data_IF_634906973274
#
_entry.id   IF_634906973274
#
_cell.length_a   1.000
_cell.length_b   1.000
_cell.length_c   1.000
_cell.angle_alpha   90.00
_cell.angle_beta   90.00
_cell.angle_gamma   90.00
#
_symmetry.space_group_name_H-M   'P 1'
#
loop_
_entity.id
_entity.type
_entity.pdbx_description
1 polymer ?
#
# COMPACT_ATOMS: atom_id res chain seq x y z
N UNK A 1 -40.70 -25.03 -17.02
CA UNK A 1 -39.51 -24.49 -15.81
C UNK A 1 -38.69 -24.33 -16.46
N UNK A 2 -38.09 -23.26 -16.81
CA UNK A 2 -36.45 -23.21 -17.64
C UNK A 2 -35.82 -22.83 -16.68
N UNK A 3 -34.67 -24.75 -16.67
CA UNK A 3 -33.58 -24.90 -16.37
C UNK A 3 -32.82 -23.94 -16.58
N UNK A 4 -32.80 -22.83 -17.59
CA UNK A 4 -31.43 -21.97 -17.86
C UNK A 4 -31.65 -20.76 -16.98
N UNK A 5 -32.66 -20.52 -16.48
CA UNK A 5 -32.94 -19.02 -15.39
C UNK A 5 -32.10 -19.32 -14.03
N UNK A 6 -32.35 -21.07 -13.44
CA UNK A 6 -31.94 -21.44 -12.31
C UNK A 6 -30.14 -21.41 -12.30
N UNK A 7 -29.58 -21.70 -13.71
CA UNK A 7 -28.18 -22.16 -13.97
C UNK A 7 -27.72 -20.67 -14.08
N UNK A 8 -28.39 -19.36 -14.58
CA UNK A 8 -28.47 -17.93 -14.87
C UNK A 8 -28.15 -17.32 -13.11
N UNK A 9 -29.01 -17.66 -12.34
CA UNK A 9 -29.80 -17.02 -11.02
C UNK A 9 -28.22 -17.70 -10.15
N UNK A 10 -27.72 -18.80 -10.48
CA UNK A 10 -26.66 -18.90 -9.45
C UNK A 10 -25.65 -18.81 -10.00
N UNK A 11 -25.23 -18.60 -11.42
CA UNK A 11 -24.40 -18.40 -11.64
C UNK A 11 -23.57 -16.78 -10.98
N UNK A 12 -24.68 -15.88 -10.97
CA UNK A 12 -25.02 -14.74 -10.73
C UNK A 12 -24.55 -14.45 -9.51
N UNK A 13 -25.02 -15.43 -8.50
CA UNK A 13 -24.97 -15.46 -7.00
C UNK A 13 -23.55 -15.72 -6.47
N UNK A 14 -22.48 -16.53 -7.81
CA UNK A 14 -21.18 -17.18 -7.52
C UNK A 14 -20.50 -15.54 -7.90
N UNK A 15 -20.57 -14.99 -8.98
CA UNK A 15 -19.98 -13.99 -8.98
C UNK A 15 -20.01 -12.69 -8.09
N UNK A 16 -21.16 -12.50 -7.26
CA UNK A 16 -21.10 -11.67 -6.22
C UNK A 16 -20.74 -11.93 -4.89
N UNK A 17 -20.28 -13.24 -4.88
CA UNK A 17 -19.89 -13.90 -3.90
C UNK A 17 -18.61 -13.68 -4.08
N UNK A 18 -17.91 -14.01 -5.01
CA UNK A 18 -16.11 -13.56 -5.48
C UNK A 18 -15.36 -12.13 -5.53
N UNK A 19 -16.62 -11.23 -6.16
CA UNK A 19 -16.54 -9.61 -6.41
C UNK A 19 -16.81 -8.97 -5.10
N UNK A 20 -17.52 -9.89 -4.43
CA UNK A 20 -17.74 -9.15 -3.11
C UNK A 20 -16.45 -8.65 -1.85
N UNK A 21 -15.96 -7.27 -2.38
CA UNK A 21 -15.53 -6.69 -1.36
C UNK A 21 -14.58 -6.57 -0.72
N UNK A 22 -12.92 -6.85 -1.29
CA UNK A 22 -12.18 -6.65 -0.35
C UNK A 22 -12.08 -5.53 0.96
N UNK A 23 -11.90 -6.10 1.67
CA UNK A 23 -11.86 -4.56 2.61
C UNK A 23 -10.76 -3.76 1.67
N UNK A 24 -12.10 -2.33 1.74
CA UNK A 24 -11.30 -1.04 1.10
C UNK A 24 -10.22 -0.64 2.19
N UNK A 25 -8.49 -0.90 1.66
CA UNK A 25 -7.61 -0.14 2.26
C UNK A 25 -7.91 1.14 2.72
N UNK A 26 -7.45 1.64 3.75
CA UNK A 26 -7.69 3.09 4.42
C UNK A 26 -6.86 3.75 3.46
N UNK A 27 -7.38 5.00 2.77
CA UNK A 27 -6.63 5.75 1.82
C UNK A 27 -6.40 7.00 2.73
N UNK A 28 -5.30 7.53 2.12
CA UNK A 28 -4.57 8.76 3.02
C UNK A 28 -3.62 9.32 1.14
N UNK A 29 -4.06 10.55 2.32
CA UNK A 29 -3.63 11.74 0.80
C UNK A 29 -1.93 12.07 1.09
N UNK A 30 -1.26 12.53 0.03
CA UNK A 30 0.25 13.16 0.32
C UNK A 30 0.39 14.24 1.68
N UNK A 31 -0.43 14.89 1.85
CA UNK A 31 -0.84 15.90 2.75
C UNK A 31 -0.88 15.20 4.28
N UNK A 32 -1.69 14.24 4.48
CA UNK A 32 -1.43 13.46 5.74
C UNK A 32 -0.33 12.72 5.88
N UNK A 33 0.06 11.93 5.09
CA UNK A 33 1.79 11.34 5.10
C UNK A 33 2.95 12.06 4.93
N UNK A 34 2.74 13.64 4.71
CA UNK A 34 3.66 14.64 4.98
C UNK A 34 3.81 15.25 6.53
N UNK A 35 2.34 15.18 7.50
CA UNK A 35 2.47 15.41 8.83
C UNK A 35 3.37 14.61 9.49
N UNK A 36 3.63 13.14 9.39
CA UNK A 36 4.44 12.58 9.80
C UNK A 36 5.97 12.24 9.29
N UNK A 37 6.69 13.43 9.75
CA UNK A 37 7.73 13.35 9.02
C UNK A 37 9.11 13.32 10.17
N UNK A 38 9.06 12.96 11.15
CA UNK A 38 9.86 12.63 12.18
C UNK A 38 10.28 11.41 13.17
N UNK A 39 11.58 11.05 13.72
CA UNK A 39 11.74 10.17 13.93
C UNK A 39 10.86 9.03 14.62
N UNK A 40 10.20 9.67 15.51
CA UNK A 40 9.03 9.29 16.28
C UNK A 40 7.37 8.84 15.62
N UNK A 41 7.51 9.43 14.57
CA UNK A 41 6.17 9.61 13.36
C UNK A 41 6.62 9.78 12.20
N UNK A 42 6.89 8.74 11.50
CA UNK A 42 7.45 8.81 9.83
C UNK A 42 6.66 7.57 9.57
N UNK A 43 5.93 8.29 8.71
CA UNK A 43 5.55 7.30 7.49
C UNK A 43 5.97 7.80 6.12
N UNK A 44 5.83 6.90 5.11
CA UNK A 44 6.52 6.84 4.12
C UNK A 44 5.76 5.67 3.06
N UNK A 45 5.23 6.95 1.58
CA UNK A 45 4.73 6.13 0.39
C UNK A 45 5.47 5.66 0.03
N UNK A 46 5.78 4.20 -0.72
CA UNK A 46 6.61 2.98 -1.33
C UNK A 46 5.13 2.51 -2.40
N UNK A 47 5.22 2.85 -4.01
CA UNK A 47 4.73 2.29 -5.10
C UNK A 47 3.06 2.51 -4.56
N UNK A 48 2.42 3.86 -4.40
CA UNK A 48 1.43 4.25 -4.18
C UNK A 48 0.89 3.78 -2.16
N UNK A 49 1.60 2.89 -1.79
CA UNK A 49 1.26 2.49 -0.45
C UNK A 49 1.46 3.01 0.71
N UNK A 50 0.98 3.37 1.56
CA UNK A 50 1.66 3.93 2.89
C UNK A 50 1.86 3.22 4.12
N UNK A 51 3.32 3.93 4.67
CA UNK A 51 3.55 2.87 5.48
C UNK A 51 3.65 3.52 6.76
N UNK A 52 3.63 2.97 7.99
CA UNK A 52 4.01 3.30 9.50
C UNK A 52 5.46 2.94 9.79
N UNK A 53 6.46 3.36 9.55
CA UNK A 53 8.03 2.61 9.41
C UNK A 53 8.60 3.69 10.67
N UNK A 54 7.64 4.12 11.53
CA UNK A 54 8.06 4.96 12.89
C UNK A 54 8.80 3.58 14.25
N UNK A 55 8.02 2.56 14.60
CA UNK A 55 8.98 1.53 15.24
C UNK A 55 10.26 0.90 14.45
N UNK A 56 10.40 0.87 12.98
CA UNK A 56 11.40 0.68 12.42
C UNK A 56 12.34 1.09 11.95
N UNK A 57 12.18 2.83 12.63
CA UNK A 57 13.52 3.20 12.32
C UNK A 57 14.78 3.12 12.69
N UNK A 58 14.56 2.74 14.40
CA UNK A 58 16.04 2.57 14.89
C UNK A 58 16.17 0.52 14.76
N UNK A 59 15.75 -0.17 14.02
CA UNK A 59 15.68 -1.51 13.42
C UNK A 59 16.40 -0.93 12.10
N UNK A 60 16.94 -0.19 11.37
CA UNK A 60 16.48 -0.32 9.27
C UNK A 60 18.28 -0.52 9.62
N UNK A 61 18.75 -1.56 9.13
CA UNK A 61 20.35 -1.88 8.74
C UNK A 61 21.15 -0.86 8.26
N UNK A 62 20.45 -0.14 7.17
CA UNK A 62 21.78 1.54 7.16
C UNK A 62 21.19 2.79 8.16
N UNK A 63 20.71 2.46 8.87
CA UNK A 63 20.54 3.55 10.15
C UNK A 63 19.24 4.53 9.81
N UNK A 64 18.76 5.19 10.92
CA UNK A 64 17.50 6.32 10.78
C UNK A 64 17.71 7.04 9.73
N UNK A 65 19.39 7.81 10.23
CA UNK A 65 19.53 9.31 9.17
C UNK A 65 18.56 9.51 7.53
N UNK A 66 19.11 8.02 6.90
CA UNK A 66 18.67 7.81 5.64
C UNK A 66 17.37 7.79 5.32
N UNK A 67 16.46 7.30 6.35
CA UNK A 67 15.01 7.25 6.55
C UNK A 67 14.60 8.83 7.17
N UNK A 68 15.14 8.97 7.54
CA UNK A 68 14.55 10.72 7.83
C UNK A 68 14.43 11.39 6.60
N UNK A 69 15.86 11.88 5.83
CA UNK A 69 15.60 12.12 4.94
C UNK A 69 14.24 11.88 3.45
N UNK A 70 13.73 11.07 3.87
CA UNK A 70 12.31 10.50 3.04
C UNK A 70 11.17 10.71 3.72
N UNK A 71 11.20 11.08 5.18
CA UNK A 71 10.26 11.05 6.10
C UNK A 71 8.76 11.94 5.68
N UNK A 72 7.47 11.19 5.58
CA UNK A 72 6.41 12.19 5.27
C UNK A 72 6.43 12.35 3.80
N UNK A 73 7.24 11.56 2.76
CA UNK A 73 7.41 12.05 1.21
C UNK A 73 7.17 10.52 0.57
N UNK A 74 7.52 10.54 -0.76
CA UNK A 74 7.41 9.31 -1.48
C UNK A 74 8.96 8.93 -1.50
N UNK A 75 9.09 7.61 -0.90
CA UNK A 75 10.40 7.03 -0.88
C UNK A 75 10.76 6.32 -2.17
N UNK A 76 9.61 5.70 -2.81
CA UNK A 76 9.33 4.87 -3.60
C UNK A 76 10.86 5.00 -4.78
N UNK A 77 11.67 5.40 -5.36
CA UNK A 77 12.83 5.71 -5.81
C UNK A 77 13.83 5.71 -5.00
N UNK A 78 13.65 6.11 -3.68
CA UNK A 78 14.88 5.65 -2.90
C UNK A 78 15.25 4.19 -2.63
N UNK A 79 13.95 3.60 -2.12
CA UNK A 79 14.02 2.34 -1.74
C UNK A 79 14.29 1.02 -3.24
N UNK A 80 13.72 1.80 -4.15
CA UNK A 80 14.22 0.96 -5.77
C UNK A 80 15.54 0.90 -6.02
N UNK A 81 16.25 2.36 -5.60
CA UNK A 81 17.81 2.33 -6.09
C UNK A 81 18.70 1.77 -5.03
N UNK A 82 18.21 1.20 -3.85
CA UNK A 82 18.93 -0.01 -3.01
C UNK A 82 18.70 -1.00 -3.04
N UNK A 83 20.05 -2.14 -2.52
CA UNK A 83 19.85 -3.43 -3.19
C UNK A 83 19.05 -4.44 -1.95
N UNK A 84 17.66 -3.73 -1.87
CA UNK A 84 16.64 -4.32 -0.42
C UNK A 84 16.37 -5.38 -1.07
N UNK A 85 16.67 -6.75 0.24
CA UNK A 85 16.34 -8.82 -0.34
C UNK A 85 15.26 -8.44 -0.13
N UNK A 86 14.28 -9.64 -0.97
CA UNK A 86 13.45 -9.98 -0.60
C UNK A 86 12.51 -9.62 0.53
N UNK A 87 13.34 -10.13 2.07
CA UNK A 87 12.74 -10.61 3.49
C UNK A 87 12.53 -8.45 2.95
N UNK A 88 12.96 -7.68 2.73
CA UNK A 88 12.84 -6.56 2.86
C UNK A 88 11.65 -5.67 2.55
N UNK A 89 11.51 -6.21 1.46
CA UNK A 89 9.79 -6.20 1.32
C UNK A 89 8.79 -7.05 1.66
N UNK A 90 9.17 -8.08 2.45
CA UNK A 90 8.38 -8.81 3.24
C UNK A 90 8.13 -8.25 4.86
N UNK A 91 9.14 -7.97 5.26
CA UNK A 91 9.03 -7.02 6.30
C UNK A 91 8.70 -5.17 6.33
N UNK A 92 8.20 -4.71 5.12
CA UNK A 92 8.19 -3.73 4.71
C UNK A 92 6.67 -3.48 4.90
N UNK A 93 6.01 -4.98 4.09
CA UNK A 93 4.40 -5.14 4.09
C UNK A 93 3.68 -5.46 5.50
N UNK A 94 4.41 -4.92 7.16
CA UNK A 94 3.80 -5.40 7.96
C UNK A 94 3.64 -3.81 8.39
N UNK A 95 4.65 -2.86 7.91
CA UNK A 95 4.00 -1.59 8.49
C UNK A 95 3.32 -0.72 7.36
N UNK A 96 2.47 -1.77 6.52
CA UNK A 96 1.73 -1.21 5.57
C UNK A 96 -0.21 -0.66 6.19
N UNK A 97 -0.06 0.35 6.57
CA UNK A 97 -1.60 1.09 7.04
C UNK A 97 -2.55 1.40 5.90
N UNK A 98 -2.12 1.82 4.75
CA UNK A 98 -3.11 1.52 4.06
C UNK A 98 -2.51 2.34 2.23
N UNK A 99 -3.29 3.00 1.53
CA UNK A 99 -2.83 3.59 0.59
C UNK A 99 -3.16 4.65 -0.42
N UNK A 100 -2.08 5.70 -0.84
CA UNK A 100 -2.76 7.17 -1.97
C UNK A 100 -4.14 6.78 -2.02
N UNK A 101 -4.60 8.22 -2.44
CA UNK A 101 -5.61 7.76 -2.44
C UNK A 101 -5.99 8.22 -4.26
N UNK A 102 -7.21 7.47 -4.94
CA UNK A 102 -6.55 7.65 -6.50
C UNK A 102 -6.22 8.27 -7.24
N UNK A 103 -6.53 9.99 -6.73
CA UNK A 103 -6.04 10.93 -7.90
C UNK A 103 -4.53 11.07 -7.09
N UNK A 104 -4.21 10.79 -6.25
CA UNK A 104 -2.47 11.50 -5.69
C UNK A 104 -1.70 9.95 -6.17
N UNK A 105 -2.01 9.06 -6.81
CA UNK A 105 -1.68 7.52 -7.33
C UNK A 105 -0.47 7.96 -8.51
N UNK A 106 0.70 7.78 -8.09
CA UNK A 106 1.76 7.40 -9.13
C UNK A 106 1.56 6.08 -10.28
N UNK A 107 2.09 5.00 -9.47
CA UNK A 107 2.09 3.91 -10.35
C UNK A 107 0.66 3.39 -9.86
N UNK A 108 -0.54 3.47 -9.89
CA UNK A 108 -1.93 3.11 -10.02
C UNK A 108 -1.47 2.33 -11.93
N UNK A 109 -1.21 0.92 -11.69
CA UNK A 109 -1.32 -0.01 -13.50
C UNK A 109 -1.97 -0.20 -13.81
N UNK A 110 -2.88 0.77 -14.56
CA UNK A 110 -3.97 0.09 -15.41
C UNK A 110 -3.63 -1.24 -16.09
N UNK A 111 -3.73 -2.02 -15.51
CA UNK A 111 -4.05 -3.30 -15.78
C UNK A 111 -5.42 -3.83 -15.83
N UNK A 112 -6.04 -3.36 -16.43
CA UNK A 112 -7.36 -3.30 -16.87
C UNK A 112 -7.53 -3.13 -18.49
N UNK A 113 -6.73 -3.76 -19.28
CA UNK A 113 -7.31 -3.60 -20.98
C UNK A 113 -7.42 -5.16 -20.97
#
# INVERSE_FOLDING_TARGET
MDFFHVLNNLQSRLLNLTVGQLPKRKQFTLKDVSAHCTETDCWMVIRDRVYDVTDFMREHPAGSDIMLEYAGTDATMAFADKPHSLDAWVILEKYLIGELVPEERMFDDDYSS
#
